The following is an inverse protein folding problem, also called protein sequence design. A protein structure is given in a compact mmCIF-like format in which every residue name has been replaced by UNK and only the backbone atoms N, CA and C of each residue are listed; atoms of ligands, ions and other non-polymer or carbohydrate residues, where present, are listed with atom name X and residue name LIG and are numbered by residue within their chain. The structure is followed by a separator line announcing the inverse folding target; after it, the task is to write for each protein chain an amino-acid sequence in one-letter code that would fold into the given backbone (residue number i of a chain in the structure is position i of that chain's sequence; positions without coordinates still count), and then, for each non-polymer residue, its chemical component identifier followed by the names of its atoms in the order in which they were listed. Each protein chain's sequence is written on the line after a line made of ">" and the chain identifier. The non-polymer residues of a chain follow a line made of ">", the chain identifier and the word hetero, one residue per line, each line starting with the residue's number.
data_IF_085530365225
#
_entry.id   IF_085530365225
#
_cell.length_a   1.000
_cell.length_b   1.000
_cell.length_c   1.000
_cell.angle_alpha   90.00
_cell.angle_beta   90.00
_cell.angle_gamma   90.00
#
_symmetry.space_group_name_H-M   'P 1'
#
loop_
_entity.id
_entity.type
_entity.pdbx_description
1 polymer ?
#
# COMPACT_ATOMS: atom_id res chain seq x y z
N UNK A 1 20.70 -12.67 11.30
CA UNK A 1 18.63 -11.97 11.87
C UNK A 1 18.38 -10.64 11.52
N UNK A 2 17.64 -10.76 10.70
CA UNK A 2 17.10 -9.44 10.28
C UNK A 2 16.30 -8.79 10.97
N UNK A 3 16.47 -7.48 10.96
CA UNK A 3 15.71 -6.46 12.28
C UNK A 3 15.34 -4.95 11.72
N UNK A 4 13.79 -5.84 11.89
CA UNK A 4 12.54 -4.64 11.29
C UNK A 4 12.95 -3.40 11.82
N UNK A 5 12.93 -2.48 11.11
CA UNK A 5 13.20 -0.99 11.68
C UNK A 5 11.84 -0.58 12.97
N UNK A 6 12.14 0.41 13.99
CA UNK A 6 11.20 0.86 14.62
C UNK A 6 10.28 2.05 13.60
N UNK A 7 11.04 2.63 13.50
CA UNK A 7 11.19 3.83 12.65
C UNK A 7 11.44 3.73 11.02
N UNK A 8 9.34 3.08 10.74
CA UNK A 8 8.90 2.71 9.42
C UNK A 8 9.04 4.07 8.24
N UNK A 9 9.90 4.65 8.19
CA UNK A 9 9.96 5.75 7.24
C UNK A 9 10.63 4.90 6.10
N UNK A 10 10.20 5.50 4.24
CA UNK A 10 10.63 4.70 3.48
C UNK A 10 12.28 4.58 3.04
N UNK A 11 12.91 4.95 3.36
CA UNK A 11 14.45 4.82 3.23
C UNK A 11 14.63 3.78 4.60
N UNK A 12 14.68 3.59 5.24
CA UNK A 12 15.04 2.65 6.56
C UNK A 12 14.10 1.11 6.51
N UNK A 13 13.50 1.23 5.14
CA UNK A 13 12.12 -0.13 4.73
C UNK A 13 13.21 -0.90 3.45
N UNK A 14 13.48 0.64 2.84
CA UNK A 14 14.66 0.02 1.50
C UNK A 14 16.21 -0.47 2.40
N UNK A 15 16.52 -0.07 3.23
CA UNK A 15 17.76 -0.28 3.84
C UNK A 15 17.44 -1.97 4.18
N UNK A 16 16.45 -2.38 4.98
CA UNK A 16 16.10 -3.67 5.16
C UNK A 16 15.51 -4.76 4.48
N UNK A 17 15.05 -4.04 3.31
CA UNK A 17 14.72 -4.69 1.83
C UNK A 17 16.32 -5.16 0.99
N UNK A 18 17.08 -4.21 1.29
CA UNK A 18 18.44 -4.55 0.95
C UNK A 18 18.77 -5.84 1.74
N UNK A 19 18.89 -5.88 3.02
CA UNK A 19 19.26 -6.44 3.99
C UNK A 19 18.45 -7.64 3.87
N UNK A 20 17.58 -8.08 4.09
CA UNK A 20 16.69 -9.08 2.81
C UNK A 20 17.46 -9.84 1.64
N UNK A 21 17.31 -8.83 0.72
CA UNK A 21 18.35 -9.65 -0.50
C UNK A 21 19.37 -10.16 -0.19
N UNK A 22 20.33 -9.28 0.29
CA UNK A 22 21.43 -9.99 0.93
C UNK A 22 21.65 -11.03 1.56
N UNK A 23 20.61 -10.95 2.92
CA UNK A 23 20.51 -12.49 3.64
C UNK A 23 19.42 -13.53 3.39
N UNK A 24 18.53 -13.58 2.12
CA UNK A 24 17.01 -14.37 1.86
C UNK A 24 17.17 -15.38 2.83
N UNK A 25 17.51 -16.14 3.75
CA UNK A 25 17.27 -16.94 4.62
C UNK A 25 17.08 -16.73 6.08
N UNK A 26 17.77 -15.14 6.49
CA UNK A 26 16.94 -15.02 7.87
C UNK A 26 15.97 -14.66 8.11
N UNK A 27 15.45 -15.04 9.56
CA UNK A 27 14.48 -14.97 10.04
C UNK A 27 14.16 -13.45 10.32
N UNK A 28 12.86 -12.91 10.23
CA UNK A 28 12.70 -11.17 10.56
C UNK A 28 12.37 -11.35 11.62
N UNK A 29 12.94 -10.19 12.28
CA UNK A 29 12.08 -9.62 13.83
C UNK A 29 11.91 -8.70 13.77
N UNK A 30 10.33 -8.47 14.27
CA UNK A 30 9.50 -6.92 14.07
C UNK A 30 9.42 -6.83 15.86
N UNK A 31 9.32 -5.14 15.62
CA UNK A 31 8.70 -4.36 16.89
C UNK A 31 7.01 -4.96 16.64
N UNK A 32 6.57 -4.85 17.84
CA UNK A 32 5.03 -4.98 18.01
C UNK A 32 4.25 -3.50 17.96
N UNK A 33 5.13 -1.91 17.61
CA UNK A 33 4.55 -1.14 16.90
C UNK A 33 5.70 -0.25 16.68
N UNK A 34 4.92 0.48 15.41
CA UNK A 34 5.79 1.52 14.48
C UNK A 34 5.16 2.55 14.85
N UNK A 35 6.42 3.15 14.75
CA UNK A 35 6.14 4.90 15.02
C UNK A 35 5.56 5.35 13.67
N UNK A 36 5.01 6.41 14.25
CA UNK A 36 3.89 7.08 13.16
C UNK A 36 2.29 6.33 12.72
N UNK A 37 2.62 5.13 13.31
CA UNK A 37 1.57 3.68 13.32
C UNK A 37 1.06 3.29 11.74
N UNK A 38 2.55 3.82 11.23
CA UNK A 38 2.64 3.17 9.36
C UNK A 38 1.81 4.21 8.43
N UNK A 39 2.27 5.91 9.02
CA UNK A 39 1.51 6.26 8.32
C UNK A 39 2.47 7.52 7.07
N UNK A 40 2.91 8.40 5.91
CA UNK A 40 3.02 8.30 5.23
C UNK A 40 3.57 6.81 4.32
N UNK A 41 2.41 6.26 4.28
CA UNK A 41 2.51 5.55 3.36
C UNK A 41 3.33 4.34 3.91
N UNK A 42 4.05 4.28 4.54
CA UNK A 42 4.76 3.26 5.18
C UNK A 42 4.14 1.95 5.77
N UNK A 43 2.75 1.99 6.05
CA UNK A 43 2.09 0.88 6.18
C UNK A 43 2.41 -0.20 5.09
N UNK A 44 2.03 0.43 3.75
CA UNK A 44 1.77 -0.68 2.53
C UNK A 44 3.10 -1.15 2.17
N UNK A 45 4.63 -0.11 2.46
CA UNK A 45 5.66 -0.50 1.81
C UNK A 45 6.17 -1.41 2.97
N UNK A 46 5.92 -1.19 4.27
CA UNK A 46 6.31 -2.47 5.16
C UNK A 46 5.53 -3.67 4.99
N UNK A 47 4.50 -3.91 4.16
CA UNK A 47 3.70 -4.65 3.93
C UNK A 47 4.28 -5.66 2.58
N UNK A 48 5.11 -4.75 1.33
CA UNK A 48 5.74 -4.97 0.71
C UNK A 48 6.89 -5.87 1.05
N UNK A 49 7.76 -5.06 1.47
CA UNK A 49 8.92 -5.56 2.61
C UNK A 49 8.58 -7.08 3.07
N UNK A 50 7.79 -6.87 3.86
CA UNK A 50 7.50 -8.26 4.29
C UNK A 50 7.30 -9.25 3.59
N UNK A 51 6.28 -8.71 2.71
CA UNK A 51 6.09 -10.23 1.36
C UNK A 51 7.70 -10.47 0.67
N UNK A 52 8.09 -9.25 0.50
CA UNK A 52 9.78 -9.50 -0.48
C UNK A 52 10.84 -10.83 0.48
N UNK A 53 10.20 -10.63 2.16
CA UNK A 53 11.13 -11.00 2.92
C UNK A 53 10.54 -12.64 2.75
N UNK A 54 9.01 -12.66 2.74
CA UNK A 54 8.60 -14.05 2.65
C UNK A 54 8.54 -15.08 1.49
N UNK A 55 9.26 -14.34 0.17
CA UNK A 55 9.84 -14.93 -0.97
C UNK A 55 11.21 -15.48 -1.03
N UNK A 56 11.86 -14.97 0.18
CA UNK A 56 13.41 -15.85 -0.22
C UNK A 56 13.25 -16.98 0.20
N UNK A 57 14.33 -17.65 -0.08
CA UNK A 57 15.17 -19.30 0.25
C UNK A 57 14.89 -19.59 1.51
N UNK A 58 14.01 -19.66 2.21
CA UNK A 58 14.05 -20.11 3.71
C UNK A 58 13.12 -21.37 3.74
N UNK A 59 13.47 -22.51 4.65
CA UNK A 59 13.02 -23.45 4.47
C UNK A 59 11.76 -23.62 5.33
N UNK A 60 11.88 -22.25 6.43
CA UNK A 60 10.20 -21.82 7.25
C UNK A 60 11.08 -20.42 7.70
N UNK A 61 9.75 -19.99 7.46
CA UNK A 61 9.68 -18.15 7.62
C UNK A 61 9.38 -17.99 8.92
N UNK A 62 10.61 -17.75 10.04
CA UNK A 62 10.21 -17.16 11.17
C UNK A 62 10.00 -16.19 11.88
N UNK A 63 8.85 -15.09 12.10
CA UNK A 63 8.69 -14.15 12.82
C UNK A 63 9.19 -14.72 13.89
N UNK A 64 10.01 -12.94 14.90
CA UNK A 64 10.24 -12.95 15.71
C UNK A 64 9.83 -11.78 16.63
N UNK A 65 9.50 -11.65 17.56
CA UNK A 65 8.85 -10.82 18.65
C UNK A 65 9.24 -10.54 19.32
N UNK A 66 9.11 -9.94 19.97
CA UNK A 66 9.87 -9.17 21.87
C UNK A 66 8.93 -9.61 22.35
N UNK A 67 9.43 -10.17 23.53
CA UNK A 67 9.22 -11.71 24.31
C UNK A 67 8.20 -10.87 25.19
N UNK A 68 7.62 -9.84 24.95
CA UNK A 68 6.22 -9.56 25.76
C UNK A 68 4.88 -9.38 24.79
N UNK A 69 5.15 -10.59 23.82
CA UNK A 69 3.97 -10.61 23.10
C UNK A 69 3.28 -11.81 23.48
N UNK A 70 3.75 -12.71 23.31
CA UNK A 70 3.12 -14.28 24.20
C UNK A 70 2.65 -13.91 25.32
N UNK A 71 3.51 -13.28 26.00
CA UNK A 71 2.67 -12.53 28.08
C UNK A 71 1.68 -11.81 27.79
N UNK A 72 1.56 -10.84 26.64
CA UNK A 72 0.25 -9.99 26.93
C UNK A 72 -0.60 -10.14 25.54
N UNK A 73 -1.69 -10.51 25.85
CA UNK A 73 -2.93 -10.04 24.77
C UNK A 73 -3.39 -9.18 24.17
N UNK A 74 -2.95 -7.79 24.88
CA UNK A 74 -3.57 -6.72 24.58
C UNK A 74 -2.18 -6.39 23.28
N UNK A 75 -1.38 -6.81 23.45
CA UNK A 75 -0.15 -6.37 22.88
C UNK A 75 -0.17 -7.20 21.15
N UNK A 76 -0.93 -8.56 21.36
CA UNK A 76 -1.34 -9.60 20.30
C UNK A 76 -2.43 -8.93 19.73
N UNK A 77 -3.43 -8.26 20.54
CA UNK A 77 -4.22 -7.68 19.91
C UNK A 77 -4.22 -6.54 19.31
N UNK A 78 -3.42 -5.75 19.49
CA UNK A 78 -2.77 -4.47 18.91
C UNK A 78 -1.89 -4.51 17.27
N UNK A 79 -0.61 -5.68 17.76
CA UNK A 79 -0.26 -5.99 16.60
C UNK A 79 -0.96 -6.75 15.20
N UNK A 80 -1.70 -7.69 15.75
CA UNK A 80 -2.58 -7.95 14.51
C UNK A 80 -3.52 -6.91 14.01
N UNK A 81 -4.17 -5.91 15.11
CA UNK A 81 -4.72 -5.06 14.35
C UNK A 81 -4.09 -3.73 13.37
N UNK A 82 -2.63 -4.24 12.71
CA UNK A 82 -2.06 -3.21 11.97
C UNK A 82 -2.25 -4.03 10.42
N UNK A 83 -1.57 -3.40 9.23
CA UNK A 83 -1.25 -3.92 7.95
C UNK A 83 -0.25 -4.80 8.22
N UNK A 84 1.08 -4.28 8.79
CA UNK A 84 2.37 -4.84 8.88
C UNK A 84 1.88 -5.90 9.93
N UNK A 85 1.52 -6.01 11.24
CA UNK A 85 1.33 -6.91 12.20
C UNK A 85 0.45 -8.22 11.36
N UNK A 86 -0.37 -8.18 10.57
CA UNK A 86 -1.10 -8.57 9.94
C UNK A 86 -0.18 -9.51 8.64
N UNK A 87 0.43 -8.45 8.20
CA UNK A 87 1.15 -9.21 6.96
C UNK A 87 2.27 -10.52 7.31
N UNK A 88 2.97 -9.99 8.84
CA UNK A 88 3.55 -10.49 9.28
C UNK A 88 3.54 -12.04 9.56
N UNK A 89 2.00 -11.71 10.57
CA UNK A 89 1.69 -13.00 10.65
C UNK A 89 0.98 -14.03 9.68
N UNK A 90 0.72 -13.23 8.38
CA UNK A 90 0.20 -13.94 7.56
C UNK A 90 1.07 -14.52 6.42
N UNK A 91 2.62 -14.15 6.41
CA UNK A 91 3.63 -14.56 5.67
C UNK A 91 4.56 -15.27 6.30
N UNK A 92 4.63 -15.16 7.82
CA UNK A 92 5.48 -16.85 8.71
C UNK A 92 4.48 -17.86 8.82
N UNK A 93 5.53 -18.91 8.97
CA UNK A 93 5.05 -20.37 9.30
C UNK A 93 5.13 -20.60 10.15
N UNK A 94 6.03 -19.68 11.36
CA UNK A 94 6.04 -19.65 12.68
C UNK A 94 6.51 -18.61 13.07
N UNK A 95 5.48 -18.06 14.51
CA UNK A 95 5.65 -16.97 15.67
C UNK A 95 6.51 -17.33 16.67
N UNK A 96 7.68 -16.84 17.09
CA UNK A 96 8.97 -17.07 18.05
C UNK A 96 8.60 -15.64 19.12
N UNK A 97 8.39 -15.92 20.32
CA UNK A 97 8.94 -14.80 21.09
C UNK A 97 8.89 -15.34 22.68
N UNK A 98 10.44 -14.98 23.00
CA UNK A 98 11.64 -15.34 23.40
C UNK A 98 11.26 -16.69 23.23
N UNK A 99 11.34 -17.67 24.41
CA UNK A 99 11.46 -19.76 24.18
C UNK A 99 10.65 -20.21 23.56
N UNK A 100 9.30 -19.05 23.37
CA UNK A 100 7.80 -20.18 23.04
C UNK A 100 7.84 -19.70 21.37
N UNK A 101 7.51 -20.84 20.95
CA UNK A 101 7.14 -20.93 19.47
C UNK A 101 5.63 -21.42 19.31
N UNK A 102 5.01 -20.34 18.50
CA UNK A 102 3.39 -20.76 17.83
C UNK A 102 3.33 -20.68 16.71
N UNK A 103 2.75 -21.80 16.16
CA UNK A 103 2.47 -21.71 14.96
C UNK A 103 0.99 -20.61 14.31
N UNK A 104 1.40 -20.63 12.95
CA UNK A 104 0.69 -19.51 11.75
C UNK A 104 -0.75 -19.46 12.14
N UNK A 105 -1.06 -20.98 12.37
CA UNK A 105 -2.52 -20.98 12.53
C UNK A 105 -3.15 -20.71 13.83
N UNK A 106 -2.39 -20.65 14.85
CA UNK A 106 -2.54 -20.03 16.16
C UNK A 106 -2.29 -18.62 16.34
N UNK A 107 -1.59 -18.13 15.41
CA UNK A 107 -1.36 -16.68 15.07
C UNK A 107 -2.47 -15.82 14.14
N UNK A 108 -2.56 -16.01 13.28
CA UNK A 108 -3.95 -16.08 12.57
C UNK A 108 -5.15 -16.22 13.07
N UNK A 109 -5.79 -16.31 14.38
CA UNK A 109 -6.91 -16.59 15.06
C UNK A 109 -6.63 -15.19 15.44
N UNK A 110 -6.09 -14.26 15.91
CA UNK A 110 -5.67 -12.91 16.26
C UNK A 110 -6.26 -11.90 15.04
N UNK A 111 -5.95 -12.79 14.12
CA UNK A 111 -6.48 -11.54 13.09
C UNK A 111 -7.91 -11.73 12.19
N UNK A 112 -8.45 -13.09 12.57
CA UNK A 112 -9.88 -13.16 12.21
C UNK A 112 -11.00 -12.15 12.30
N UNK A 113 -10.74 -12.02 13.93
CA UNK A 113 -11.86 -10.35 14.16
C UNK A 113 -11.96 -9.22 13.02
N UNK A 114 -10.91 -8.78 12.66
CA UNK A 114 -10.51 -7.89 11.51
C UNK A 114 -10.92 -8.30 10.01
N UNK A 115 -10.51 -9.61 9.73
CA UNK A 115 -11.13 -9.74 8.43
C UNK A 115 -12.78 -9.89 8.29
N UNK A 116 -12.98 -10.59 9.18
CA UNK A 116 -14.70 -10.68 9.53
C UNK A 116 -15.14 -9.25 9.39
N UNK A 117 -14.98 -8.56 10.19
CA UNK A 117 -14.83 -6.83 10.22
C UNK A 117 -15.10 -6.39 8.92
N UNK A 118 -13.70 -7.23 7.95
CA UNK A 118 -14.07 -6.34 6.32
C UNK A 118 -15.01 -7.06 5.37
N UNK A 119 -15.34 -8.29 5.91
CA UNK A 119 -15.81 -8.78 5.03
C UNK A 119 -17.67 -8.66 5.57
N UNK A 120 -17.74 -7.61 6.52
CA UNK A 120 -19.06 -7.34 6.87
C UNK A 120 -19.56 -6.02 6.94
N UNK A 121 -18.15 -5.39 5.70
CA UNK A 121 -18.52 -3.68 5.62
C UNK A 121 -18.00 -2.81 7.27
N UNK A 122 -17.60 -3.20 8.44
CA UNK A 122 -17.67 -2.55 9.60
C UNK A 122 -16.28 -1.90 9.81
N UNK A 123 -16.63 -1.00 8.98
CA UNK A 123 -15.59 -0.39 8.32
C UNK A 123 -14.16 0.16 9.43
N UNK A 124 -14.89 0.73 10.36
CA UNK A 124 -14.42 1.90 11.51
C UNK A 124 -14.30 0.36 12.78
N UNK A 125 -14.34 -0.95 12.48
CA UNK A 125 -13.78 -2.23 12.97
C UNK A 125 -12.77 -3.34 12.38
N UNK A 126 -12.70 -2.62 11.03
CA UNK A 126 -11.72 -3.57 10.06
C UNK A 126 -10.17 -3.21 10.45
N UNK A 127 -9.92 -1.87 10.88
CA UNK A 127 -8.65 -1.69 11.71
C UNK A 127 -8.73 -1.26 13.25
N UNK A 128 -7.47 -1.17 13.88
CA UNK A 128 -7.11 0.22 15.44
C UNK A 128 -6.50 0.79 14.90
N UNK A 129 -6.73 2.21 15.05
CA UNK A 129 -6.49 3.51 15.02
C UNK A 129 -7.07 4.24 13.79
N UNK A 130 -6.17 5.09 13.06
CA UNK A 130 -6.86 6.17 12.20
C UNK A 130 -6.52 5.63 10.68
N UNK A 131 -6.99 4.31 10.63
CA UNK A 131 -6.54 4.02 9.20
C UNK A 131 -8.15 2.57 9.27
N UNK A 132 -8.33 2.93 8.06
CA UNK A 132 -9.45 1.52 7.37
C UNK A 132 -8.92 0.52 6.38
N UNK A 133 -8.93 -0.53 6.33
CA UNK A 133 -8.15 -1.65 5.69
C UNK A 133 -8.99 -2.52 5.22
N UNK A 134 -9.04 -2.87 3.77
CA UNK A 134 -9.73 -3.77 3.01
C UNK A 134 -8.94 -4.79 2.41
N UNK A 135 -8.29 -5.92 3.02
CA UNK A 135 -7.37 -6.86 2.43
C UNK A 135 -8.02 -8.24 2.57
N UNK A 136 -7.40 -8.56 1.16
CA UNK A 136 -7.83 -9.91 0.45
C UNK A 136 -6.34 -10.89 0.71
N UNK A 137 -6.51 -12.26 1.61
CA UNK A 137 -5.71 -12.78 2.01
C UNK A 137 -5.91 -14.20 1.10
N UNK A 138 -4.68 -14.20 -0.37
CA UNK A 138 -4.91 -15.55 -0.86
C UNK A 138 -4.76 -17.19 -0.20
N UNK A 139 -5.81 -18.05 -0.98
CA UNK A 139 -5.95 -19.13 -0.12
C UNK A 139 -7.21 -19.21 1.05
N UNK A 140 -7.18 -17.49 1.65
CA UNK A 140 -7.64 -17.38 2.81
C UNK A 140 -9.82 -17.78 1.61
N UNK A 141 -10.52 -18.52 2.86
CA UNK A 141 -11.74 -18.78 2.85
C UNK A 141 -12.75 -17.84 2.69
N UNK A 142 -12.32 -16.38 3.09
CA UNK A 142 -12.72 -15.09 2.65
C UNK A 142 -11.68 -14.12 2.06
N UNK A 143 -11.06 -14.63 1.28
CA UNK A 143 -10.36 -14.22 0.43
C UNK A 143 -10.90 -12.68 -0.47
N UNK A 144 -11.83 -13.41 -1.07
CA UNK A 144 -12.65 -12.07 -1.82
C UNK A 144 -13.72 -11.35 -1.03
N UNK A 145 -13.54 -10.01 -0.41
CA UNK A 145 -14.20 -9.38 0.00
C UNK A 145 -15.65 -9.04 -0.32
N UNK A 146 -16.47 -9.07 0.41
CA UNK A 146 -17.99 -8.30 -0.60
C UNK A 146 -17.52 -7.08 -0.47
N UNK A 147 -17.02 -6.31 0.25
CA UNK A 147 -16.72 -5.02 -0.60
C UNK A 147 -16.24 -4.26 -1.54
N UNK A 148 -15.39 -5.42 -2.40
CA UNK A 148 -14.33 -5.32 -3.37
C UNK A 148 -14.76 -5.76 -4.28
N UNK A 149 -15.58 -7.24 -4.19
CA UNK A 149 -15.93 -8.39 -5.21
C UNK A 149 -17.26 -8.21 -5.44
N UNK A 150 -18.12 -8.54 -6.31
CA UNK A 150 -19.33 -8.78 -6.68
C UNK A 150 -19.53 -10.76 -6.47
N UNK A 151 -18.60 -11.22 -7.06
CA UNK A 151 -18.25 -12.32 -7.49
C UNK A 151 -16.96 -13.26 -6.40
N UNK A 152 -16.86 -14.06 -5.65
CA UNK A 152 -15.81 -14.77 -5.02
C UNK A 152 -14.65 -15.46 -6.05
N UNK A 153 -13.99 -14.85 -6.98
CA UNK A 153 -13.06 -15.39 -8.02
C UNK A 153 -12.43 -14.14 -8.34
N UNK A 154 -11.21 -14.20 -8.97
CA UNK A 154 -10.53 -13.20 -9.81
C UNK A 154 -11.45 -12.74 -11.01
N UNK A 155 -10.92 -11.26 -11.17
CA UNK A 155 -11.96 -10.24 -12.03
C UNK A 155 -13.15 -10.31 -11.74
N UNK A 156 -13.82 -11.02 -10.52
CA UNK A 156 -14.61 -10.44 -9.94
C UNK A 156 -15.47 -9.32 -9.00
N UNK A 157 -14.26 -8.17 -9.41
CA UNK A 157 -14.35 -7.21 -8.72
C UNK A 157 -15.72 -6.04 -9.46
N UNK A 158 -15.65 -5.31 -7.96
CA UNK A 158 -16.91 -4.51 -7.93
C UNK A 158 -17.11 -3.67 -9.42
N UNK A 159 -18.35 -2.82 -10.19
CA UNK A 159 -18.01 -1.92 -10.75
C UNK A 159 -17.48 -0.23 -9.87
N UNK A 160 -17.34 0.40 -10.47
CA UNK A 160 -16.91 1.90 -10.39
C UNK A 160 -17.92 2.36 -9.18
N UNK A 161 -19.20 2.75 -9.69
CA UNK A 161 -20.06 2.82 -8.70
C UNK A 161 -20.21 2.30 -7.59
N UNK A 162 -19.73 1.42 -7.23
CA UNK A 162 -19.47 0.72 -6.00
C UNK A 162 -18.20 1.10 -5.51
N UNK A 163 -17.48 1.39 -5.55
CA UNK A 163 -16.04 1.92 -5.54
C UNK A 163 -16.57 2.62 -4.41
N UNK A 164 -17.14 3.93 -5.76
CA UNK A 164 -17.70 5.38 -5.02
C UNK A 164 -18.36 5.24 -3.67
N UNK A 165 -19.40 4.60 -3.46
CA UNK A 165 -20.09 4.25 -2.55
C UNK A 165 -18.81 4.03 -1.55
N UNK A 166 -18.02 2.97 -1.56
CA UNK A 166 -16.89 2.41 -0.86
C UNK A 166 -16.24 3.82 0.06
N UNK A 167 -16.09 4.28 -1.16
CA UNK A 167 -14.12 5.30 -0.91
C UNK A 167 -15.16 6.94 -0.23
N UNK A 168 -16.38 6.63 -0.26
CA UNK A 168 -17.34 7.68 0.18
C UNK A 168 -17.71 7.35 2.00
N UNK A 169 -17.56 6.15 1.93
CA UNK A 169 -17.75 5.76 3.30
C UNK A 169 -16.64 5.30 4.00
N UNK A 170 -15.72 5.05 3.38
CA UNK A 170 -14.28 5.09 3.96
C UNK A 170 -13.95 6.62 4.62
N UNK A 171 -13.91 7.31 3.74
CA UNK A 171 -14.42 9.02 4.39
C UNK A 171 -14.70 9.43 5.11
N UNK A 172 -15.99 8.99 5.38
CA UNK A 172 -17.14 9.37 6.33
C UNK A 172 -16.54 8.90 7.83
N UNK A 173 -16.04 7.54 8.07
CA UNK A 173 -15.69 7.12 9.13
C UNK A 173 -14.38 8.12 9.95
N UNK A 174 -13.82 9.19 9.26
CA UNK A 174 -12.67 10.22 9.47
C UNK A 174 -13.82 11.80 9.94
N UNK A 175 -14.74 11.51 9.52
CA UNK A 175 -16.01 12.42 10.05
C UNK A 175 -16.26 13.18 8.89
N UNK A 176 -17.24 14.64 9.07
CA UNK A 176 -18.02 15.06 7.92
C UNK A 176 -17.12 15.89 7.30
N UNK A 177 -16.32 16.67 7.98
CA UNK A 177 -15.28 17.50 7.81
C UNK A 177 -14.16 16.62 6.31
N UNK A 178 -13.50 15.65 6.86
CA UNK A 178 -12.85 14.87 5.70
C UNK A 178 -13.93 14.28 4.45
N UNK A 179 -14.84 14.19 4.14
CA UNK A 179 -15.83 13.68 3.26
C UNK A 179 -16.31 14.76 2.64
N UNK A 180 -16.67 15.48 3.19
CA UNK A 180 -16.63 17.53 2.76
C UNK A 180 -15.53 18.06 1.72
N UNK A 181 -14.44 17.80 2.49
CA UNK A 181 -13.33 18.06 1.23
C UNK A 181 -13.06 17.83 0.16
N UNK A 182 -13.74 16.64 -0.03
CA UNK A 182 -13.63 16.05 -1.30
C UNK A 182 -15.01 16.23 -2.26
N UNK A 183 -15.14 17.44 -3.22
CA UNK A 183 -16.23 17.36 -4.23
C UNK A 183 -16.48 16.27 -4.56
N UNK A 184 -17.66 16.47 -5.21
CA UNK A 184 -18.20 15.45 -6.02
C UNK A 184 -17.68 14.42 -7.06
N UNK A 185 -17.35 15.48 -8.16
CA UNK A 185 -16.56 15.38 -9.12
C UNK A 185 -15.21 14.56 -8.34
N UNK A 186 -14.59 15.37 -7.85
CA UNK A 186 -13.07 14.81 -7.36
C UNK A 186 -13.39 13.27 -6.64
N UNK A 187 -14.41 13.01 -5.85
CA UNK A 187 -14.73 11.14 -5.31
C UNK A 187 -14.89 11.06 -6.28
N UNK A 188 -15.47 10.90 -7.82
CA UNK A 188 -15.57 9.88 -8.79
C UNK A 188 -14.58 9.63 -9.97
N UNK A 189 -13.44 10.96 -9.87
CA UNK A 189 -12.66 10.66 -10.57
C UNK A 189 -11.46 9.65 -9.58
N UNK A 190 -11.58 9.97 -8.22
CA UNK A 190 -10.77 9.45 -7.26
C UNK A 190 -11.01 8.26 -7.45
N UNK A 191 -12.20 7.62 -7.36
CA UNK A 191 -12.95 6.28 -6.62
C UNK A 191 -12.96 5.57 -8.39
N UNK A 192 -12.99 6.31 -9.84
CA UNK A 192 -12.28 5.42 -10.89
C UNK A 192 -10.88 4.63 -11.04
N UNK A 193 -9.90 6.38 -10.31
CA UNK A 193 -8.67 5.85 -10.42
C UNK A 193 -8.30 4.43 -9.73
N UNK A 194 -9.28 5.23 -8.14
CA UNK A 194 -9.00 3.46 -7.17
C UNK A 194 -9.49 1.81 -7.76
N UNK A 195 -10.68 2.40 -8.02
CA UNK A 195 -11.08 1.09 -8.81
C UNK A 195 -9.91 0.31 -9.91
N UNK A 196 -9.57 1.19 -10.64
CA UNK A 196 -8.72 0.88 -11.81
C UNK A 196 -7.22 0.41 -11.11
N UNK A 197 -6.71 0.75 -10.60
CA UNK A 197 -5.28 0.52 -9.18
C UNK A 197 -5.43 -1.24 -8.65
N UNK A 198 -7.04 -1.33 -8.53
CA UNK A 198 -7.11 -2.60 -7.49
C UNK A 198 -7.56 -3.17 -8.60
N UNK A 199 -8.18 -3.14 -9.90
CA UNK A 199 -8.77 -3.84 -10.85
C UNK A 199 -7.08 -4.38 -10.97
N UNK A 200 -5.75 -4.18 -11.29
CA UNK A 200 -4.66 -4.43 -11.84
C UNK A 200 -3.83 -4.86 -10.37
N UNK A 201 -4.25 -4.77 -9.02
CA UNK A 201 -3.76 -5.35 -8.48
C UNK A 201 -4.59 -6.48 -7.93
N UNK A 202 -5.88 -7.15 -8.35
CA UNK A 202 -6.42 -8.25 -8.52
C UNK A 202 -6.06 -9.28 -9.66
N UNK A 203 -5.63 -8.55 -10.56
CA UNK A 203 -5.22 -8.77 -12.26
C UNK A 203 -3.82 -9.72 -11.78
N UNK A 204 -3.07 -9.35 -11.34
CA UNK A 204 -1.62 -8.77 -11.24
C UNK A 204 -1.16 -9.55 -10.26
N UNK A 205 -1.78 -9.30 -8.93
CA UNK A 205 -1.48 -9.66 -7.29
C UNK A 205 -1.56 -10.92 -7.46
N UNK A 206 -2.34 -11.36 -7.87
CA UNK A 206 -2.79 -12.91 -7.56
C UNK A 206 -2.29 -13.96 -8.48
N UNK A 207 -1.32 -13.97 -9.23
CA UNK A 207 -0.18 -14.87 -9.74
C UNK A 207 1.12 -14.45 -9.79
N UNK A 208 1.84 -15.37 -10.36
CA UNK A 208 3.38 -15.57 -10.14
C UNK A 208 3.62 -14.82 -11.65
N UNK A 209 5.00 -14.91 -11.97
CA UNK A 209 5.16 -14.87 -13.41
C UNK A 209 4.87 -15.66 -14.22
N UNK A 210 4.85 -17.45 -13.38
CA UNK A 210 4.32 -17.87 -14.67
C UNK A 210 3.00 -18.25 -14.91
N UNK A 211 2.81 -17.74 -14.44
CA UNK A 211 0.96 -17.68 -14.16
C UNK A 211 0.39 -18.03 -13.39
N UNK A 212 0.98 -19.08 -12.48
CA UNK A 212 0.06 -19.55 -11.59
C UNK A 212 -0.10 -19.13 -10.26
N UNK A 213 -1.32 -19.17 -9.45
CA UNK A 213 -1.89 -18.52 -8.66
C UNK A 213 -1.36 -18.51 -7.48
N UNK A 214 -1.02 -17.46 -6.34
CA UNK A 214 -0.17 -17.34 -5.30
C UNK A 214 -1.01 -18.29 -4.51
N UNK A 215 -0.54 -18.72 -3.78
CA UNK A 215 -0.74 -19.55 -2.15
C UNK A 215 -1.04 -18.73 -1.27
N UNK A 216 0.26 -17.82 -1.29
CA UNK A 216 0.38 -16.68 -0.23
C UNK A 216 0.19 -15.14 -1.15
N UNK A 217 -0.44 -14.58 -0.83
CA UNK A 217 -0.09 -12.99 -1.13
C UNK A 217 -1.42 -12.31 -0.43
N UNK A 218 -1.21 -10.86 -0.42
CA UNK A 218 -1.83 -9.83 -0.30
C UNK A 218 -1.92 -9.22 -1.31
N UNK A 219 -3.86 -8.36 -1.54
CA UNK A 219 -4.27 -7.21 -2.15
C UNK A 219 -5.03 -6.82 -1.54
N UNK A 220 -5.27 -5.24 -1.59
CA UNK A 220 -6.37 -4.55 -0.66
C UNK A 220 -6.19 -3.37 -1.50
N UNK A 221 -6.79 -2.34 -0.16
CA UNK A 221 -6.91 -0.70 0.06
C UNK A 221 -6.97 -0.58 1.09
N UNK A 222 -6.35 0.45 1.62
CA UNK A 222 -6.52 1.08 2.77
C UNK A 222 -6.87 2.64 2.85
N UNK A 223 -7.38 2.69 3.70
CA UNK A 223 -7.35 4.88 3.68
C UNK A 223 -7.67 4.86 5.17
N UNK A 224 -6.42 6.01 5.12
CA UNK A 224 -5.97 6.55 6.55
C UNK A 224 -6.13 8.36 6.74
N UNK A 225 -6.21 9.03 7.90
CA UNK A 225 -6.10 10.27 8.20
C UNK A 225 -5.13 10.43 9.12
N UNK A 226 -4.06 10.74 8.30
CA UNK A 226 -2.54 11.42 9.20
C UNK A 226 -2.89 12.79 9.50
N UNK A 227 -2.15 13.30 10.82
CA UNK A 227 -1.68 14.74 11.59
C UNK A 227 -0.75 14.96 10.90
N UNK A 228 -0.28 16.17 10.55
CA UNK A 228 1.04 16.65 10.38
C UNK A 228 1.18 18.03 10.56
N UNK A 229 2.58 18.04 11.39
CA UNK A 229 3.02 19.00 12.56
C UNK A 229 4.30 19.88 11.37
N UNK A 230 4.19 20.73 12.13
CA UNK A 230 5.72 21.83 12.07
C UNK A 230 7.13 20.80 12.39
N UNK A 231 6.96 20.16 13.61
CA UNK A 231 8.09 19.41 13.87
C UNK A 231 8.57 17.87 13.74
N UNK A 232 7.13 17.42 12.29
CA UNK A 232 7.20 15.54 11.74
C UNK A 232 8.95 15.25 11.31
N UNK A 233 8.86 14.37 12.20
CA UNK A 233 10.63 13.92 11.15
C UNK A 233 9.93 12.79 10.05
N UNK A 234 10.74 13.44 9.02
CA UNK A 234 10.10 12.50 7.81
C UNK A 234 11.09 11.94 6.72
N UNK A 235 12.01 11.69 7.87
CA UNK A 235 13.22 10.84 7.16
C UNK A 235 13.90 11.21 6.32
N UNK A 236 14.80 10.65 4.99
CA UNK A 236 15.59 11.28 3.85
C UNK A 236 14.62 11.44 2.52
N UNK A 237 13.16 11.70 2.83
CA UNK A 237 12.57 11.15 1.71
C UNK A 237 11.99 12.76 1.60
N UNK A 238 13.23 13.55 0.97
CA UNK A 238 12.77 14.87 0.07
C UNK A 238 11.57 15.42 -0.66
N UNK A 239 11.49 14.60 -1.76
CA UNK A 239 10.30 15.08 -2.38
C UNK A 239 8.45 15.04 -1.18
N UNK A 240 8.67 14.07 -0.37
CA UNK A 240 7.64 13.95 0.62
C UNK A 240 7.65 15.21 1.48
N UNK A 241 9.15 15.48 1.65
CA UNK A 241 9.18 16.32 2.88
C UNK A 241 8.76 17.40 2.01
N UNK A 242 9.16 17.91 0.88
CA UNK A 242 8.34 19.25 0.02
C UNK A 242 7.66 19.42 0.29
N UNK A 243 6.46 18.59 -0.19
CA UNK A 243 4.95 18.43 -0.67
C UNK A 243 4.58 18.65 1.05
N UNK A 244 4.76 18.16 2.27
CA UNK A 244 4.53 18.48 3.45
C UNK A 244 4.64 20.11 3.95
N UNK A 245 5.91 20.64 3.72
CA UNK A 245 6.01 21.42 3.77
C UNK A 245 5.54 22.53 3.60
N UNK A 246 5.45 22.15 1.93
CA UNK A 246 4.76 23.44 1.08
C UNK A 246 3.11 23.53 1.96
N UNK A 247 2.21 22.47 2.22
CA UNK A 247 0.99 22.10 2.89
C UNK A 247 1.23 23.05 4.08
N UNK A 248 1.88 22.67 5.33
CA UNK A 248 2.27 23.72 6.25
C UNK A 248 2.62 25.15 6.05
N UNK A 249 3.12 25.45 4.40
CA UNK A 249 3.20 26.78 4.46
C UNK A 249 2.34 27.63 3.67
N UNK A 250 1.25 26.79 3.27
CA UNK A 250 0.57 27.38 2.76
C UNK A 250 -0.74 27.15 3.16
N UNK A 251 -0.85 27.66 4.46
CA UNK A 251 -1.86 28.06 5.91
C UNK A 251 -1.96 29.71 5.55
N UNK A 252 -3.16 29.50 4.95
CA UNK A 252 -3.64 31.07 4.38
C UNK A 252 -4.26 31.28 6.16
N UNK A 253 -3.44 33.09 6.50
CA UNK A 253 -3.49 33.65 7.04
C UNK A 253 -4.78 33.73 7.89
N UNK A 254 -5.99 33.23 7.38
CA UNK A 254 -7.41 33.61 7.66
C UNK A 254 -7.85 32.33 8.80
N UNK A 255 -7.04 31.12 8.72
CA UNK A 255 -7.92 30.21 9.21
C UNK A 255 -6.86 29.57 10.04
N UNK A 256 -6.34 30.12 11.35
CA UNK A 256 -5.80 29.83 12.46
C UNK A 256 -6.74 28.46 13.07
N UNK A 257 -6.01 27.20 12.15
CA UNK A 257 -6.68 26.08 13.43
C UNK A 257 -4.79 26.62 14.16
N UNK A 258 -5.53 26.75 15.37
CA UNK A 258 -4.82 26.83 16.46
C UNK A 258 -3.80 26.73 17.15
N UNK A 259 -3.09 25.20 15.75
CA UNK A 259 -2.14 24.39 16.52
C UNK A 259 -1.27 23.98 15.36
N UNK A 260 -1.00 24.80 14.47
CA UNK A 260 -0.06 24.82 13.16
C UNK A 260 -0.04 23.06 12.45
N UNK A 261 -1.01 22.46 12.67
CA UNK A 261 -1.09 21.03 12.07
C UNK A 261 -2.20 20.73 10.74
N UNK A 262 -1.36 20.12 10.08
CA UNK A 262 -2.29 19.81 8.63
C UNK A 262 -2.83 17.95 9.01
N UNK A 263 -4.10 18.28 8.30
CA UNK A 263 -4.60 16.55 8.36
C UNK A 263 -4.80 16.18 6.66
N UNK A 264 -4.51 15.32 6.67
CA UNK A 264 -3.75 14.32 5.51
C UNK A 264 -4.98 13.11 5.48
N UNK A 265 -5.64 13.04 4.22
CA UNK A 265 -5.68 11.63 3.86
C UNK A 265 -4.74 10.77 2.91
N UNK A 266 -4.34 9.72 3.27
CA UNK A 266 -3.63 8.88 2.52
C UNK A 266 -4.87 7.72 1.44
N UNK A 267 -4.76 7.69 0.92
CA UNK A 267 -5.36 6.23 0.09
C UNK A 267 -4.43 5.04 -0.74
N UNK A 268 -4.14 4.00 -0.31
CA UNK A 268 -3.15 3.08 -0.85
C UNK A 268 -4.07 1.97 -1.14
N UNK A 269 -3.29 1.82 -2.58
CA UNK A 269 -3.74 0.26 -3.32
C UNK A 269 -2.40 -0.47 -3.39
N UNK A 270 -2.39 -2.07 -3.03
CA UNK A 270 -1.47 -2.67 -2.49
C UNK A 270 -1.54 -3.75 -3.10
N UNK A 271 -0.88 -4.60 -3.72
CA UNK A 271 -0.79 -6.39 -3.76
C UNK A 271 0.73 -6.29 -3.34
N UNK A 272 1.14 -7.80 -3.45
CA UNK A 272 2.49 -8.58 -3.11
C UNK A 272 3.07 -9.74 -4.48
N UNK A 273 2.38 -9.12 -5.59
CA UNK A 273 2.42 -10.03 -6.80
C UNK A 273 4.35 -9.63 -6.98
N UNK A 274 4.33 -9.88 -8.79
CA UNK A 274 5.87 -10.00 -9.14
C UNK A 274 6.19 -8.30 -9.75
N UNK A 275 5.49 -7.16 -9.28
CA UNK A 275 5.31 -5.90 -9.91
C UNK A 275 4.87 -5.83 -11.06
N UNK A 276 4.41 -4.25 -11.43
CA UNK A 276 4.10 -3.77 -13.05
C UNK A 276 5.13 -4.08 -13.89
N UNK A 277 6.09 -3.23 -13.84
CA UNK A 277 7.21 -4.01 -15.07
C UNK A 277 7.92 -4.93 -15.73
N UNK A 278 8.04 -6.17 -14.18
CA UNK A 278 7.84 -6.84 -14.63
C UNK A 278 7.33 -8.45 -15.37
N UNK A 279 5.89 -7.77 -14.85
CA UNK A 279 4.79 -8.91 -15.46
C UNK A 279 4.28 -8.19 -16.84
N UNK A 280 4.10 -7.03 -17.05
CA UNK A 280 4.42 -6.21 -18.53
C UNK A 280 5.06 -6.74 -19.72
N UNK A 281 6.65 -7.28 -19.43
CA UNK A 281 7.27 -7.47 -19.69
C UNK A 281 7.76 -9.14 -20.23
N UNK A 282 7.36 -9.92 -19.14
CA UNK A 282 7.05 -11.17 -19.13
C UNK A 282 6.07 -11.66 -20.21
N UNK A 283 4.83 -10.98 -20.39
CA UNK A 283 3.74 -10.88 -21.11
C UNK A 283 4.01 -10.77 -22.58
N UNK A 284 4.91 -9.40 -22.58
CA UNK A 284 5.54 -9.20 -23.98
C UNK A 284 6.37 -10.00 -24.80
N UNK A 285 7.78 -10.39 -24.16
CA UNK A 285 8.93 -10.73 -24.28
C UNK A 285 9.57 -11.96 -23.68
N UNK A 286 8.36 -12.47 -22.66
CA UNK A 286 8.66 -13.71 -22.19
C UNK A 286 9.83 -13.04 -21.05
N UNK A 287 10.19 -12.19 -20.19
CA UNK A 287 11.13 -11.97 -19.51
C UNK A 287 10.29 -13.12 -17.90
N UNK A 288 11.72 -13.30 -17.12
CA UNK A 288 11.07 -14.44 -16.26
C UNK A 288 11.87 -13.59 -14.98
N UNK A 289 12.50 -12.62 -15.08
CA UNK A 289 13.04 -12.50 -13.81
C UNK A 289 13.59 -10.97 -14.03
N UNK A 290 13.70 -10.11 -12.93
CA UNK A 290 14.62 -8.84 -12.80
C UNK A 290 15.58 -9.10 -12.97
N UNK A 291 16.24 -10.05 -13.12
CA UNK A 291 17.72 -10.50 -14.33
C UNK A 291 17.85 -10.11 -15.14
N UNK A 292 16.44 -10.00 -16.30
CA UNK A 292 16.21 -10.58 -18.03
C UNK A 292 16.24 -9.09 -18.28
N UNK A 293 15.86 -8.19 -17.55
CA UNK A 293 15.49 -6.58 -17.56
C UNK A 293 16.38 -5.57 -17.08
N UNK A 294 16.84 -4.42 -17.99
CA UNK A 294 17.52 -3.25 -17.66
C UNK A 294 16.33 -2.80 -17.20
N UNK A 295 17.05 -1.27 -15.63
CA UNK A 295 16.03 -0.59 -14.90
C UNK A 295 15.93 0.29 -16.18
N UNK A 296 15.91 0.58 -17.55
CA UNK A 296 15.27 1.53 -18.30
C UNK A 296 14.20 0.90 -19.12
N UNK A 297 14.31 -0.60 -19.59
CA UNK A 297 12.72 -1.68 -19.69
C UNK A 297 11.67 -1.39 -18.53
N UNK A 298 12.53 -1.65 -17.88
CA UNK A 298 11.62 -1.49 -16.67
C UNK A 298 10.44 -0.42 -16.13
N UNK A 299 11.18 0.50 -16.59
CA UNK A 299 10.47 2.16 -16.25
C UNK A 299 10.11 2.58 -17.23
N UNK A 300 9.86 2.12 -18.54
CA UNK A 300 8.97 2.25 -19.87
C UNK A 300 8.31 1.56 -19.53
N UNK A 301 8.11 -0.02 -19.32
CA UNK A 301 6.70 -0.73 -19.39
C UNK A 301 5.99 -0.56 -18.22
N UNK A 302 6.36 0.07 -17.34
CA UNK A 302 5.87 0.78 -15.83
C UNK A 302 5.22 1.94 -16.40
N UNK A 303 5.99 2.77 -17.15
CA UNK A 303 5.09 4.15 -17.93
C UNK A 303 3.74 3.62 -18.83
N UNK A 304 4.16 2.93 -19.33
CA UNK A 304 2.99 2.35 -20.62
C UNK A 304 1.91 1.58 -19.90
N UNK A 305 1.99 1.34 -18.91
CA UNK A 305 0.85 0.42 -17.98
C UNK A 305 -0.21 1.63 -17.44
N UNK A 306 0.40 2.97 -17.67
CA UNK A 306 -0.47 4.38 -17.26
C UNK A 306 -0.40 4.88 -18.69
N UNK A 307 0.07 4.50 -19.82
CA UNK A 307 -0.55 4.85 -21.16
C UNK A 307 -1.76 4.65 -21.65
N UNK A 308 -2.61 5.73 -22.19
CA UNK A 308 -3.95 5.15 -22.73
C UNK A 308 -3.75 4.01 -23.94
N UNK A 309 -4.62 2.92 -23.72
CA UNK A 309 -4.81 1.64 -24.11
C UNK A 309 -4.07 1.01 -24.04
N UNK A 310 -2.89 0.54 -23.24
CA UNK A 310 -1.92 -0.55 -22.95
C UNK A 310 -2.62 -2.19 -23.04
N UNK A 311 -3.86 -1.80 -21.54
CA UNK A 311 -3.92 -3.16 -21.55
C UNK A 311 -5.29 -3.40 -22.36
N UNK A 312 -5.69 -4.43 -23.06
CA UNK A 312 -6.26 -4.81 -24.36
C UNK A 312 -7.25 -5.41 -23.83
N UNK A 313 -8.32 -5.05 -22.66
CA UNK A 313 -10.03 -5.36 -22.58
C UNK A 313 -10.94 -4.06 -22.38
N UNK A 314 -11.80 -3.86 -23.72
CA UNK A 314 -12.97 -3.06 -23.43
C UNK A 314 -13.16 -2.61 -22.56
N UNK A 315 -13.55 -1.53 -22.11
CA UNK A 315 -14.34 -0.66 -21.84
C UNK A 315 -14.38 0.89 -21.69
N UNK A 316 -15.58 1.38 -22.51
CA UNK A 316 -15.70 2.92 -22.71
C UNK A 316 -15.05 4.09 -22.10
N UNK A 317 -14.40 3.72 -20.88
CA UNK A 317 -14.10 4.68 -20.09
C UNK A 317 -12.35 4.92 -19.98
N UNK A 318 -11.65 3.46 -20.71
CA UNK A 318 -10.23 3.44 -20.51
C UNK A 318 -9.47 4.87 -21.10
N UNK A 319 -9.75 5.23 -21.84
CA UNK A 319 -9.37 6.22 -22.21
C UNK A 319 -8.90 8.21 -21.82
N UNK A 320 -10.17 8.04 -21.07
CA UNK A 320 -10.43 9.44 -20.45
C UNK A 320 -10.01 9.41 -18.41
N UNK A 321 -10.23 7.98 -18.19
CA UNK A 321 -10.39 7.84 -16.67
C UNK A 321 -8.85 8.71 -16.13
N UNK A 322 -7.86 7.84 -16.72
CA UNK A 322 -6.54 8.05 -16.33
C UNK A 322 -6.27 9.75 -16.03
N UNK A 323 -6.55 10.69 -17.34
CA UNK A 323 -6.57 11.79 -17.50
C UNK A 323 -7.40 12.49 -16.29
N UNK A 324 -8.75 12.35 -16.53
CA UNK A 324 -9.39 12.96 -15.68
C UNK A 324 -8.72 12.75 -13.89
N UNK A 325 -8.55 11.36 -13.97
CA UNK A 325 -7.95 11.18 -12.56
C UNK A 325 -7.06 11.80 -12.11
N UNK A 326 -5.65 12.22 -12.65
CA UNK A 326 -4.91 13.33 -12.68
C UNK A 326 -5.64 14.68 -12.45
N UNK A 327 -6.36 15.27 -13.01
CA UNK A 327 -7.06 16.60 -12.99
C UNK A 327 -7.52 16.29 -11.67
N UNK A 328 -8.66 15.49 -11.30
CA UNK A 328 -9.10 15.29 -10.18
C UNK A 328 -7.81 15.62 -8.84
N UNK A 329 -6.60 14.42 -8.85
CA UNK A 329 -5.34 14.46 -8.10
C UNK A 329 -4.84 16.22 -8.10
N UNK A 330 -4.77 16.64 -8.86
CA UNK A 330 -4.32 17.78 -9.26
C UNK A 330 -5.41 19.30 -8.59
N UNK A 331 -6.51 18.97 -8.22
CA UNK A 331 -8.01 19.57 -7.70
C UNK A 331 -7.73 19.37 -6.48
N UNK A 332 -6.92 18.18 -5.68
CA UNK A 332 -6.85 17.68 -4.36
C UNK A 332 -5.57 18.34 -3.82
N UNK A 333 -4.69 18.93 -4.62
CA UNK A 333 -3.67 19.38 -4.67
C UNK A 333 -1.89 17.91 -3.88
N UNK A 334 -2.62 16.94 -4.78
CA UNK A 334 -2.13 15.88 -4.18
C UNK A 334 -0.83 15.76 -4.32
N UNK A 335 -0.28 14.54 -3.49
CA UNK A 335 1.34 13.68 -4.06
C UNK A 335 0.52 12.30 -4.15
N UNK A 336 1.64 11.60 -5.00
CA UNK A 336 1.55 10.41 -5.38
C UNK A 336 2.20 9.21 -5.48
N UNK A 337 3.15 8.26 -4.88
CA UNK A 337 3.77 7.75 -5.10
C UNK A 337 3.75 6.13 -5.44
N UNK A 338 4.40 5.83 -5.81
CA UNK A 338 3.99 4.23 -6.78
C UNK A 338 5.45 3.28 -6.33
N UNK A 339 5.51 2.36 -5.62
CA UNK A 339 6.65 1.33 -5.01
C UNK A 339 6.33 -0.15 -5.85
N UNK A 340 7.08 -0.52 -7.02
CA UNK A 340 7.10 -1.35 -7.65
C UNK A 340 8.04 -1.62 -8.07
N UNK A 341 8.78 -3.30 -8.16
CA UNK A 341 9.65 -3.90 -8.60
C UNK A 341 11.32 -3.21 -8.08
N UNK A 342 11.85 -2.73 -8.71
CA UNK A 342 12.57 -2.08 -8.68
C UNK A 342 12.63 -0.61 -8.56
N UNK A 343 11.80 0.34 -8.98
CA UNK A 343 11.30 1.98 -9.42
C UNK A 343 10.77 1.87 -7.77
N UNK A 344 11.00 3.44 -7.46
CA UNK A 344 10.35 4.36 -6.61
C UNK A 344 10.11 5.46 -7.31
N UNK A 345 9.01 6.07 -7.43
CA UNK A 345 8.07 6.94 -8.02
C UNK A 345 7.30 7.34 -7.43
N UNK A 346 7.25 8.98 -8.16
CA UNK A 346 6.45 9.60 -7.36
C UNK A 346 6.07 11.33 -8.30
N UNK A 347 4.58 11.26 -8.16
CA UNK A 347 4.46 12.61 -8.22
C UNK A 347 3.83 13.53 -7.70
N UNK A 348 4.54 14.64 -7.92
CA UNK A 348 3.86 15.71 -7.10
C UNK A 348 2.75 17.06 -7.64
N UNK A 349 1.57 16.86 -7.90
CA UNK A 349 0.30 17.38 -8.73
C UNK A 349 0.00 19.04 -8.04
N UNK A 350 0.72 19.38 -7.20
CA UNK A 350 0.75 20.39 -6.66
C UNK A 350 1.57 21.47 -7.66
N UNK A 351 2.16 21.13 -8.63
CA UNK A 351 2.58 21.54 -9.52
C UNK A 351 2.07 22.25 -10.56
N UNK A 352 2.30 23.35 -11.19
CA UNK A 352 1.42 24.02 -12.43
C UNK A 352 1.32 23.20 -13.66
N UNK A 353 2.72 22.34 -14.13
CA UNK A 353 2.83 22.18 -15.29
C UNK A 353 2.30 20.48 -15.37
N UNK A 354 1.90 19.97 -14.68
CA UNK A 354 1.75 18.34 -14.58
C UNK A 354 0.18 18.18 -15.06
N UNK A 355 -0.26 18.00 -16.08
CA UNK A 355 -1.43 17.37 -16.95
C UNK A 355 -1.78 15.95 -17.23
N UNK A 356 -0.29 15.49 -17.65
CA UNK A 356 0.01 14.28 -17.85
C UNK A 356 0.66 13.46 -16.49
N UNK A 357 0.66 12.21 -16.82
CA UNK A 357 1.33 11.30 -15.39
C UNK A 357 2.65 11.16 -15.91
N UNK A 358 3.70 11.68 -15.59
CA UNK A 358 5.00 11.69 -15.94
C UNK A 358 5.85 11.83 -14.00
N UNK A 359 5.86 10.78 -13.76
CA UNK A 359 6.09 10.43 -12.73
C UNK A 359 8.06 10.23 -12.74
N UNK A 360 7.99 10.92 -11.67
CA UNK A 360 9.83 11.22 -11.47
C UNK A 360 10.75 9.79 -10.70
N UNK A 361 11.91 9.56 -10.81
CA UNK A 361 12.32 8.83 -9.46
C UNK A 361 12.31 9.80 -7.99
N UNK A 362 12.38 8.87 -7.26
CA UNK A 362 12.24 9.07 -5.98
C UNK A 362 13.14 9.47 -4.96
N UNK A 363 14.12 8.59 -5.74
CA UNK A 363 15.69 8.31 -5.48
C UNK A 363 16.39 8.14 -6.07
N UNK A 364 16.98 9.34 -7.31
CA UNK A 364 17.69 9.08 -8.40
C UNK A 364 18.56 8.74 -8.37
N UNK A 365 19.48 9.06 -6.91
CA UNK A 365 20.91 8.49 -7.11
C UNK A 365 21.05 7.11 -6.34
N UNK A 366 19.85 6.78 -6.04
CA UNK A 366 19.73 5.13 -5.16
C UNK A 366 19.40 4.15 -6.28
N UNK A 367 20.39 2.64 -6.35
CA UNK A 367 19.35 1.45 -7.18
C UNK A 367 19.02 1.04 -6.11
N UNK A 368 17.60 0.92 -6.19
CA UNK A 368 16.51 0.13 -5.36
C UNK A 368 16.32 -1.59 -5.61
N UNK A 369 16.45 -2.17 -5.23
CA UNK A 369 16.17 -3.22 -4.54
C UNK A 369 14.98 -4.04 -5.18
N UNK A 370 14.24 -4.91 -6.14
CA UNK A 370 13.40 -5.61 -6.16
C UNK A 370 12.41 -5.36 -4.99
N UNK A 371 11.29 -5.21 -5.22
CA UNK A 371 10.13 -5.27 -4.05
C UNK A 371 9.02 -6.49 -4.54
N UNK A 372 8.50 -6.89 -3.57
CA UNK A 372 7.10 -7.88 -4.04
C UNK A 372 5.55 -6.49 -4.27
N UNK A 373 5.64 -7.07 -5.23
CA UNK A 373 3.90 -6.15 -5.79
C UNK A 373 4.30 -5.08 -6.11
N UNK A 374 3.43 -4.25 -5.91
CA UNK A 374 2.86 -2.93 -6.27
C UNK A 374 2.11 -2.08 -5.43
N UNK A 375 3.37 -0.98 -4.93
CA UNK A 375 2.15 -0.48 -3.98
C UNK A 375 1.74 1.34 -4.68
N UNK A 376 0.92 1.72 -4.40
CA UNK A 376 0.16 2.72 -4.89
C UNK A 376 -0.35 3.91 -3.06
N UNK A 377 0.76 4.90 -3.01
CA UNK A 377 -0.22 6.27 -2.11
C UNK A 377 -0.58 7.17 -2.62
N UNK A 378 -1.64 7.49 -2.25
CA UNK A 378 -2.16 9.10 -2.97
C UNK A 378 -2.44 10.09 -1.59
N UNK A 379 -1.58 10.98 -1.38
CA UNK A 379 -1.83 11.88 -0.08
C UNK A 379 -2.85 13.44 -1.02
N UNK A 380 -3.52 13.30 0.30
CA UNK A 380 -4.31 15.05 -0.25
C UNK A 380 -4.79 15.65 1.05
N UNK A 381 -4.50 16.55 1.51
CA UNK A 381 -5.16 17.71 2.25
C UNK A 381 -6.48 17.56 2.58
N UNK A 382 -6.84 17.62 3.59
CA UNK A 382 -8.57 17.85 4.21
C UNK A 382 -8.37 19.32 4.36
N UNK A 383 -9.44 20.25 3.66
CA UNK A 383 -9.46 21.41 3.43
C UNK A 383 -10.13 21.79 4.51
#
# INVERSE_FOLDING_TARGET
>A
MLKFPVEVLSDSLENLLRDIRRNPTEPLSMPTRLDYGGAYGSAVHALQVIASWSQGAMVQRVLNLPGAYLANQEIQNRFASTLPGMAGLYFSDMVKSADVEVSRYSSLKLVAPYVNAMQERSLGRALRGAAIILCCFAGARNEYLNALYEKPMPKGVREVSDFRVLISQMLGQFGDRVVNSVGQLQLDYLSGLIYQLFLNADEHGSYDISGNRYETAMRGLAVRHTIVDKNGVYGADNPLQAYLTKLLLTEDVSSREQDGKVHLIEISVFDTGPGLGLRWLAAKKGAQSYQDISLKEEEEAVQTCFEKHASTKASQLMGQGLSQALWAMKKLDAFMSLRTGRLSLYQDLTRKETAEFRPVQRYPNQSMPPIAGTGYTIYFRVK
#
